data_IF_756945348086
#
_entry.id   IF_756945348086
#
_cell.length_a   1.000
_cell.length_b   1.000
_cell.length_c   1.000
_cell.angle_alpha   90.00
_cell.angle_beta   90.00
_cell.angle_gamma   90.00
#
_symmetry.space_group_name_H-M   'P 1'
#
loop_
_entity.id
_entity.type
_entity.pdbx_description
1 polymer ?
#
# COMPACT_ATOMS: atom_id res chain seq x y z
N UNK A 1 10.68 17.88 -23.94
CA UNK A 1 10.90 16.69 -22.93
C UNK A 1 10.14 17.92 -21.54
N UNK A 2 9.08 16.98 -20.57
CA UNK A 2 8.84 17.91 -19.91
C UNK A 2 9.14 17.59 -18.24
N UNK A 3 9.83 18.63 -17.88
CA UNK A 3 10.48 18.76 -16.29
C UNK A 3 9.59 18.45 -15.38
N UNK A 4 9.42 17.22 -14.43
CA UNK A 4 9.09 16.83 -13.34
C UNK A 4 9.87 17.77 -12.32
N UNK A 5 11.00 17.87 -11.61
CA UNK A 5 11.52 18.51 -10.83
C UNK A 5 12.56 19.67 -11.30
N UNK A 6 12.75 20.30 -10.73
CA UNK A 6 13.55 21.75 -10.78
C UNK A 6 14.87 21.54 -8.97
N UNK A 7 15.91 21.65 -9.88
CA UNK A 7 17.13 21.50 -8.76
C UNK A 7 17.79 22.78 -8.95
N UNK A 8 18.83 22.86 -8.33
CA UNK A 8 19.40 23.94 -8.19
C UNK A 8 20.82 24.10 -9.25
N UNK A 9 20.96 23.40 -10.17
CA UNK A 9 21.98 23.21 -11.28
C UNK A 9 21.37 22.31 -12.50
N UNK A 10 19.85 21.70 -12.33
CA UNK A 10 19.83 20.50 -12.93
C UNK A 10 18.40 20.38 -13.45
N UNK A 11 17.58 19.90 -13.97
CA UNK A 11 16.18 19.57 -13.65
C UNK A 11 15.99 17.94 -14.28
N UNK A 12 15.05 17.08 -13.84
CA UNK A 12 14.49 15.89 -13.91
C UNK A 12 13.45 15.87 -15.00
N UNK A 13 13.69 15.05 -15.83
CA UNK A 13 12.74 15.41 -16.86
C UNK A 13 12.31 14.29 -17.48
N UNK A 14 10.87 14.11 -18.15
CA UNK A 14 10.56 12.82 -18.74
C UNK A 14 10.13 13.47 -20.45
N UNK A 15 10.96 12.38 -21.24
CA UNK A 15 11.12 12.74 -22.77
C UNK A 15 9.09 12.50 -23.31
N UNK A 16 9.27 13.27 -24.30
CA UNK A 16 8.61 13.38 -25.39
C UNK A 16 9.46 12.75 -26.87
N UNK A 17 8.01 12.10 -27.23
CA UNK A 17 8.54 10.89 -28.57
C UNK A 17 7.45 10.73 -29.12
N UNK A 18 7.80 10.85 -30.82
CA UNK A 18 6.88 10.09 -31.88
C UNK A 18 6.97 9.27 -31.89
N UNK A 19 8.31 8.34 -31.75
CA UNK A 19 8.24 6.75 -32.22
C UNK A 19 8.31 6.50 -33.81
N UNK A 20 8.68 7.24 -34.33
CA UNK A 20 8.83 7.47 -35.77
C UNK A 20 7.28 7.74 -36.52
N UNK A 21 6.97 8.70 -35.49
CA UNK A 21 5.27 9.06 -36.13
C UNK A 21 4.63 7.52 -35.75
N UNK A 22 5.02 6.45 -35.06
CA UNK A 22 3.95 5.33 -34.29
C UNK A 22 3.63 5.37 -33.37
N UNK A 23 3.85 6.39 -32.47
CA UNK A 23 3.09 6.75 -30.72
C UNK A 23 3.68 5.43 -30.21
N UNK A 24 2.61 4.88 -29.32
CA UNK A 24 2.28 3.32 -28.41
C UNK A 24 2.09 2.82 -29.75
N UNK A 25 1.90 2.52 -31.00
CA UNK A 25 1.53 1.49 -31.36
C UNK A 25 3.05 0.58 -32.08
N UNK A 26 4.00 1.51 -31.88
CA UNK A 26 5.20 0.62 -32.12
C UNK A 26 5.34 -0.68 -31.04
N UNK A 27 5.95 -1.73 -31.41
CA UNK A 27 6.06 -2.67 -30.93
C UNK A 27 6.79 -2.60 -29.80
N UNK A 28 6.89 -3.13 -28.54
CA UNK A 28 7.95 -3.09 -27.79
C UNK A 28 7.71 -2.24 -26.56
N UNK A 29 6.33 -1.28 -26.65
CA UNK A 29 6.22 -0.06 -25.88
C UNK A 29 5.25 -0.68 -24.85
N UNK A 30 5.32 -0.41 -23.65
CA UNK A 30 4.54 -0.96 -22.70
C UNK A 30 3.23 0.58 -22.87
N UNK A 31 2.20 0.33 -23.13
CA UNK A 31 1.31 1.66 -22.90
C UNK A 31 1.38 2.18 -21.39
N UNK A 32 1.41 1.50 -20.55
CA UNK A 32 1.04 1.59 -19.52
C UNK A 32 1.76 3.05 -18.10
N UNK A 33 3.25 3.25 -19.16
CA UNK A 33 4.07 4.62 -18.93
C UNK A 33 4.41 5.33 -20.23
N UNK A 34 3.11 5.31 -21.18
CA UNK A 34 2.78 6.58 -21.81
C UNK A 34 1.34 7.16 -21.82
N UNK A 35 1.59 8.62 -21.67
CA UNK A 35 0.59 9.25 -22.41
C UNK A 35 0.67 10.01 -22.88
N UNK A 36 -0.53 10.82 -24.16
CA UNK A 36 -0.75 11.44 -25.11
C UNK A 36 0.11 13.15 -24.69
N UNK A 37 0.63 13.59 -25.15
CA UNK A 37 0.84 15.36 -25.03
C UNK A 37 0.05 15.72 -26.61
N UNK A 38 -1.02 17.10 -25.76
CA UNK A 38 -1.15 17.92 -26.75
C UNK A 38 -1.57 19.51 -26.87
N UNK A 39 -1.53 19.94 -27.63
CA UNK A 39 -1.82 21.41 -27.15
C UNK A 39 -3.38 22.49 -27.33
N UNK A 40 -4.20 21.45 -28.71
CA UNK A 40 -5.52 21.84 -29.26
C UNK A 40 -6.46 20.58 -29.03
N UNK A 41 -6.37 19.80 -29.89
CA UNK A 41 -7.05 18.54 -29.68
C UNK A 41 -6.83 17.56 -29.02
N UNK A 42 -7.57 16.72 -28.03
CA UNK A 42 -7.62 16.18 -27.26
C UNK A 42 -7.40 14.67 -28.19
N UNK A 43 -6.28 13.88 -27.97
CA UNK A 43 -6.73 12.32 -28.90
C UNK A 43 -7.43 11.29 -28.08
N UNK A 44 -7.65 11.81 -27.00
CA UNK A 44 -8.37 11.07 -26.03
C UNK A 44 -7.39 9.76 -25.34
N UNK A 45 -7.84 9.25 -24.39
CA UNK A 45 -6.93 8.00 -23.85
C UNK A 45 -7.19 6.83 -24.45
N UNK A 46 -6.02 6.17 -24.41
CA UNK A 46 -5.98 4.87 -25.29
C UNK A 46 -6.45 3.22 -24.44
N UNK A 47 -7.03 2.51 -24.45
CA UNK A 47 -7.12 1.30 -23.37
C UNK A 47 -5.01 1.08 -23.48
N UNK A 48 -5.04 1.22 -21.65
CA UNK A 48 -3.66 0.58 -21.14
C UNK A 48 -2.84 1.41 -20.65
N UNK A 49 -3.33 3.29 -21.23
CA UNK A 49 -2.53 4.10 -21.35
C UNK A 49 -2.63 4.95 -20.42
N UNK A 50 -2.09 5.90 -20.02
CA UNK A 50 -2.06 6.95 -18.91
C UNK A 50 -3.00 7.89 -19.63
N UNK A 51 -3.49 8.93 -19.12
CA UNK A 51 -4.56 10.21 -18.92
C UNK A 51 -3.18 10.98 -20.01
N UNK A 52 -4.50 11.44 -21.23
CA UNK A 52 -3.43 12.30 -21.96
C UNK A 52 -3.42 13.61 -21.60
N UNK A 53 -2.43 14.52 -22.02
CA UNK A 53 -2.21 15.71 -21.13
C UNK A 53 -1.70 16.63 -21.79
N UNK A 54 -2.73 17.76 -21.47
CA UNK A 54 -3.02 18.77 -22.24
C UNK A 54 -1.74 20.24 -22.03
N UNK A 55 -1.13 20.74 -23.37
CA UNK A 55 -0.05 21.83 -22.72
C UNK A 55 -0.71 23.27 -23.56
N UNK A 56 -0.26 24.27 -22.76
CA UNK A 56 -0.39 25.66 -23.13
C UNK A 56 0.44 26.03 -23.74
N UNK A 57 0.74 26.22 -24.87
CA UNK A 57 2.03 26.09 -25.73
C UNK A 57 2.31 27.64 -25.76
N UNK A 58 3.59 27.91 -25.99
CA UNK A 58 3.92 29.54 -26.63
C UNK A 58 3.99 29.71 -27.91
N UNK A 59 3.62 31.20 -27.62
CA UNK A 59 3.57 31.54 -29.45
C UNK A 59 4.36 30.64 -30.79
N UNK A 60 3.88 29.79 -31.61
CA UNK A 60 4.51 29.81 -32.01
C UNK A 60 4.99 28.15 -32.13
N UNK A 61 4.81 27.30 -30.50
CA UNK A 61 4.79 26.11 -30.03
C UNK A 61 4.59 25.18 -30.70
N UNK A 62 4.43 24.04 -31.65
CA UNK A 62 4.42 23.41 -32.15
C UNK A 62 4.59 21.80 -32.13
N UNK A 63 3.63 21.02 -31.75
CA UNK A 63 3.93 19.41 -31.05
C UNK A 63 3.19 18.71 -32.24
N UNK A 64 3.47 17.14 -32.69
CA UNK A 64 3.13 16.35 -33.11
C UNK A 64 2.27 15.80 -32.89
N UNK A 65 0.68 15.39 -33.33
CA UNK A 65 -0.37 14.68 -32.36
C UNK A 65 -0.11 13.35 -32.13
N UNK A 66 1.35 12.84 -32.27
CA UNK A 66 1.59 11.42 -32.52
C UNK A 66 2.74 11.55 -31.22
N UNK A 67 2.91 12.99 -30.64
CA UNK A 67 3.90 13.31 -29.27
C UNK A 67 3.33 12.32 -28.14
N UNK A 68 3.63 11.43 -27.51
CA UNK A 68 3.91 10.96 -26.26
C UNK A 68 4.86 11.03 -25.33
N UNK A 69 4.10 11.63 -24.05
CA UNK A 69 5.26 11.01 -23.06
C UNK A 69 5.47 9.88 -22.69
N UNK A 70 7.14 9.37 -22.49
CA UNK A 70 7.51 8.16 -21.64
C UNK A 70 7.70 8.43 -20.05
N UNK A 71 7.05 8.15 -19.26
CA UNK A 71 7.57 7.82 -17.76
C UNK A 71 7.99 7.14 -17.32
N UNK A 72 8.41 6.03 -18.36
CA UNK A 72 9.75 4.95 -18.01
C UNK A 72 11.13 5.26 -17.92
N UNK A 73 11.31 6.83 -18.71
CA UNK A 73 12.58 7.30 -18.69
C UNK A 73 12.85 8.33 -17.85
N UNK A 74 13.68 8.53 -17.38
CA UNK A 74 14.07 9.98 -16.51
C UNK A 74 15.21 10.55 -17.27
N UNK A 75 15.29 11.76 -17.24
CA UNK A 75 16.86 12.11 -17.65
C UNK A 75 16.96 13.55 -16.77
N UNK A 76 17.99 13.89 -16.25
CA UNK A 76 19.06 14.64 -15.51
C UNK A 76 19.03 15.81 -16.89
N UNK A 77 18.67 16.68 -16.93
CA UNK A 77 19.31 18.02 -17.79
C UNK A 77 19.70 19.37 -17.19
N UNK A 78 21.22 19.52 -17.64
CA UNK A 78 21.67 20.63 -17.11
C UNK A 78 21.14 21.86 -17.67
N UNK A 79 20.98 22.78 -17.05
CA UNK A 79 20.57 24.40 -17.24
C UNK A 79 21.55 25.20 -18.70
N UNK A 80 22.56 24.81 -18.35
CA UNK A 80 23.35 25.17 -20.05
C UNK A 80 23.18 24.44 -21.26
N UNK A 81 21.83 23.72 -21.04
CA UNK A 81 21.57 23.30 -22.48
C UNK A 81 20.59 23.73 -23.32
N UNK A 82 21.07 24.35 -24.71
CA UNK A 82 20.00 24.84 -25.55
C UNK A 82 19.07 24.24 -25.38
N UNK A 83 17.67 24.45 -25.75
CA UNK A 83 16.38 24.27 -25.94
C UNK A 83 15.48 24.88 -26.20
N UNK A 84 14.68 24.50 -26.77
CA UNK A 84 13.40 25.61 -27.80
C UNK A 84 12.56 25.31 -26.56
N UNK A 85 11.96 26.87 -25.90
CA UNK A 85 10.58 26.28 -25.41
C UNK A 85 9.40 25.69 -26.01
N UNK A 86 8.54 25.25 -25.67
CA UNK A 86 6.78 24.57 -26.00
C UNK A 86 6.07 25.31 -25.50
N UNK A 87 6.04 25.51 -23.74
CA UNK A 87 4.82 26.10 -23.01
C UNK A 87 4.90 25.15 -21.84
N UNK A 88 3.91 25.32 -21.23
CA UNK A 88 3.80 24.71 -19.97
C UNK A 88 2.81 23.74 -19.75
N UNK A 89 2.38 22.91 -19.12
CA UNK A 89 1.30 22.00 -18.67
C UNK A 89 -0.03 22.72 -18.53
N UNK A 90 -1.01 22.53 -18.87
CA UNK A 90 -2.14 23.39 -18.66
C UNK A 90 -2.60 22.87 -17.17
N UNK A 91 -3.44 24.07 -16.58
CA UNK A 91 -3.02 24.02 -14.84
C UNK A 91 -3.84 22.47 -14.78
N UNK A 92 -5.16 22.46 -15.92
CA UNK A 92 -6.09 21.16 -15.23
C UNK A 92 -5.37 19.58 -15.17
N UNK A 93 -4.11 19.99 -15.98
CA UNK A 93 -3.48 18.68 -15.75
C UNK A 93 -2.26 18.47 -15.32
N UNK A 94 -2.38 19.51 -14.77
CA UNK A 94 -0.87 19.22 -13.67
C UNK A 94 -0.98 18.09 -12.59
N UNK A 95 -1.95 18.02 -11.61
CA UNK A 95 -2.02 16.63 -10.46
C UNK A 95 -2.44 15.54 -11.56
N UNK A 96 -3.06 15.59 -12.78
CA UNK A 96 -3.07 14.36 -13.64
C UNK A 96 -1.64 13.81 -13.94
N UNK A 97 -0.41 14.47 -14.68
CA UNK A 97 0.50 14.70 -14.31
C UNK A 97 1.80 14.32 -13.51
N UNK A 98 1.44 15.01 -12.33
CA UNK A 98 1.91 14.45 -11.13
C UNK A 98 1.65 12.94 -10.76
N UNK A 99 0.54 12.73 -10.58
CA UNK A 99 0.36 11.54 -10.22
C UNK A 99 0.53 10.37 -10.72
N UNK A 100 0.56 10.42 -12.46
CA UNK A 100 0.95 9.98 -13.54
C UNK A 100 2.17 9.04 -13.45
N UNK A 101 3.23 10.37 -13.34
CA UNK A 101 4.45 10.24 -13.13
C UNK A 101 5.06 9.42 -11.58
N UNK A 102 4.50 10.08 -10.50
CA UNK A 102 4.60 9.37 -9.83
C UNK A 102 4.26 7.77 -9.08
N UNK A 103 2.86 7.70 -10.21
CA UNK A 103 2.76 6.35 -10.42
C UNK A 103 3.64 5.32 -10.80
N UNK A 104 3.83 5.64 -11.89
CA UNK A 104 5.11 5.07 -12.66
C UNK A 104 6.66 4.82 -12.33
N UNK A 105 6.92 5.97 -11.82
CA UNK A 105 8.11 5.62 -10.83
C UNK A 105 8.08 5.09 -9.61
N UNK A 106 6.97 5.14 -9.16
CA UNK A 106 6.49 4.82 -8.13
C UNK A 106 6.95 2.85 -8.63
N UNK A 107 6.56 2.65 -9.08
CA UNK A 107 6.44 1.19 -10.07
C UNK A 107 7.87 0.68 -9.85
N UNK A 108 8.50 1.63 -10.61
CA UNK A 108 10.00 1.58 -10.79
C UNK A 108 10.88 1.25 -9.61
N UNK A 109 10.74 2.56 -8.78
CA UNK A 109 11.90 2.55 -7.27
C UNK A 109 11.26 1.53 -6.52
N UNK A 110 10.09 0.95 -6.08
CA UNK A 110 9.39 0.12 -5.23
C UNK A 110 8.51 -0.34 -6.40
N UNK A 111 9.38 -1.91 -6.95
CA UNK A 111 7.99 -2.36 -7.65
C UNK A 111 7.40 -3.14 -6.23
N UNK A 112 6.04 -2.34 -6.22
CA UNK A 112 5.45 -2.94 -4.91
C UNK A 112 5.32 -3.94 -5.66
N UNK A 113 5.63 -5.19 -4.18
CA UNK A 113 5.05 -6.74 -4.54
C UNK A 113 3.68 -6.99 -4.21
N UNK A 114 3.06 -6.70 -5.39
CA UNK A 114 1.54 -6.71 -6.02
C UNK A 114 1.23 -7.98 -5.80
N UNK A 115 1.68 -8.99 -5.87
CA UNK A 115 1.91 -10.17 -5.84
C UNK A 115 1.74 -10.96 -4.43
N UNK A 116 2.75 -10.13 -3.76
CA UNK A 116 2.66 -10.64 -2.23
C UNK A 116 1.63 -10.20 -1.07
N UNK A 117 1.15 -8.93 -1.14
CA UNK A 117 0.11 -8.24 -1.03
C UNK A 117 -1.33 -8.94 -0.27
N UNK A 118 -1.93 -9.69 -2.19
CA UNK A 118 -2.75 -10.42 -1.54
C UNK A 118 -3.03 -11.35 -0.81
N UNK A 119 -1.85 -11.85 -0.76
CA UNK A 119 -1.64 -13.42 -0.36
C UNK A 119 -1.41 -13.28 1.31
N UNK A 120 -0.29 -12.18 1.67
CA UNK A 120 -0.39 -11.68 3.03
C UNK A 120 -1.50 -10.87 3.36
N UNK A 121 -2.45 -10.57 2.92
CA UNK A 121 -3.62 -9.94 3.52
C UNK A 121 -4.69 -11.47 4.03
N UNK A 122 -4.62 -12.33 2.86
CA UNK A 122 -5.11 -13.27 3.06
C UNK A 122 -4.70 -14.67 4.25
N UNK A 123 -3.43 -14.66 4.38
CA UNK A 123 -2.31 -15.26 5.03
C UNK A 123 -2.93 -14.55 6.64
N UNK A 124 -2.22 -12.93 7.10
CA UNK A 124 -3.15 -12.45 8.14
C UNK A 124 -4.36 -12.77 8.77
N UNK A 125 -5.18 -12.49 7.78
CA UNK A 125 -6.83 -12.94 8.12
C UNK A 125 -6.48 -14.39 9.02
N UNK A 126 -6.18 -15.63 8.12
CA UNK A 126 -6.23 -16.65 8.79
C UNK A 126 -5.51 -16.53 9.90
N UNK A 127 -4.17 -16.10 10.08
CA UNK A 127 -3.61 -16.46 11.36
C UNK A 127 -4.44 -15.82 12.57
N UNK A 128 -5.10 -14.72 12.22
CA UNK A 128 -6.06 -13.60 12.86
C UNK A 128 -7.07 -14.40 13.60
N UNK A 129 -7.86 -14.85 12.85
CA UNK A 129 -8.72 -16.36 13.27
C UNK A 129 -8.52 -17.54 13.68
N UNK A 130 -7.18 -18.22 13.50
CA UNK A 130 -6.46 -19.42 13.84
C UNK A 130 -6.22 -18.59 15.77
N UNK A 131 -5.72 -17.89 15.74
CA UNK A 131 -5.34 -16.84 17.56
C UNK A 131 -6.73 -16.75 18.05
N UNK A 132 -7.83 -16.35 17.16
CA UNK A 132 -9.02 -16.08 18.17
C UNK A 132 -9.38 -17.44 18.93
N UNK A 133 -9.34 -18.35 17.85
CA UNK A 133 -10.59 -19.55 18.33
C UNK A 133 -9.31 -20.24 19.01
N UNK A 134 -7.84 -20.07 18.96
CA UNK A 134 -7.07 -20.35 20.09
C UNK A 134 -7.33 -20.06 21.73
N UNK A 135 -7.38 -18.93 21.61
CA UNK A 135 -7.80 -18.03 22.67
C UNK A 135 -9.08 -18.15 23.05
N UNK A 136 -9.93 -18.68 22.79
CA UNK A 136 -11.47 -18.76 22.68
C UNK A 136 -11.26 -20.74 23.84
N UNK A 137 -10.54 -21.04 23.04
CA UNK A 137 -10.57 -22.33 23.83
C UNK A 137 -9.77 -22.62 25.05
N UNK A 138 -8.76 -21.69 25.18
CA UNK A 138 -7.85 -21.50 26.21
C UNK A 138 -8.74 -21.14 27.40
N UNK A 139 -9.97 -19.75 27.14
CA UNK A 139 -10.89 -19.60 27.77
C UNK A 139 -11.62 -20.45 28.15
N UNK A 140 -12.33 -21.50 27.30
CA UNK A 140 -13.23 -22.43 27.80
C UNK A 140 -12.34 -23.71 28.75
N UNK A 141 -11.50 -23.86 28.23
CA UNK A 141 -10.35 -24.87 29.32
C UNK A 141 -10.20 -23.99 30.94
N UNK A 142 -9.95 -22.89 30.98
CA UNK A 142 -9.72 -22.09 32.08
C UNK A 142 -11.33 -21.85 33.21
N UNK A 143 -12.74 -21.63 32.32
CA UNK A 143 -13.89 -22.02 32.89
C UNK A 143 -13.90 -23.71 33.46
N UNK A 144 -13.54 -24.60 32.55
CA UNK A 144 -13.74 -25.82 33.30
C UNK A 144 -12.89 -26.16 34.15
N UNK A 145 -11.70 -25.61 34.29
CA UNK A 145 -10.75 -25.99 35.67
C UNK A 145 -11.24 -25.42 36.67
N UNK A 146 -12.05 -24.21 36.64
CA UNK A 146 -12.22 -23.01 37.62
C UNK A 146 -13.76 -23.95 38.15
N UNK A 147 -14.53 -24.79 37.38
CA UNK A 147 -15.19 -25.54 37.66
C UNK A 147 -15.10 -26.85 38.60
N UNK A 148 -14.07 -27.80 38.23
CA UNK A 148 -13.65 -28.43 38.53
C UNK A 148 -12.91 -28.26 39.95
N UNK A 149 -12.37 -26.99 40.29
CA UNK A 149 -11.87 -26.75 41.34
C UNK A 149 -13.21 -26.48 42.40
N UNK A 150 -13.89 -25.79 41.95
CA UNK A 150 -15.33 -25.63 43.01
C UNK A 150 -15.95 -26.86 43.48
N UNK A 151 -15.62 -27.34 42.49
CA UNK A 151 -16.55 -29.01 43.00
C UNK A 151 -15.47 -29.99 44.04
N UNK A 152 -14.22 -29.76 43.97
CA UNK A 152 -13.75 -30.63 45.02
C UNK A 152 -13.51 -29.56 46.17
N UNK A 153 -13.35 -28.19 45.90
CA UNK A 153 -13.73 -27.51 47.44
C UNK A 153 -15.03 -27.95 47.91
N UNK A 154 -16.04 -27.99 47.16
CA UNK A 154 -17.54 -28.76 48.18
C UNK A 154 -17.51 -30.07 48.28
N UNK A 155 -16.27 -30.68 47.68
CA UNK A 155 -16.51 -32.25 48.42
C UNK A 155 -15.66 -32.60 49.61
N UNK A 156 -14.74 -31.17 49.72
CA UNK A 156 -13.53 -31.26 51.04
C UNK A 156 -14.18 -30.83 52.09
N UNK A 157 -15.17 -29.66 52.08
CA UNK A 157 -16.44 -29.43 53.24
C UNK A 157 -17.51 -30.24 53.57
N UNK A 158 -17.57 -31.53 53.06
CA UNK A 158 -18.51 -32.50 53.55
C UNK A 158 -18.06 -33.87 54.48
N UNK A 159 -16.56 -33.84 55.10
CA UNK A 159 -15.86 -34.84 55.46
C UNK A 159 -15.63 -34.22 57.07
N UNK A 160 -16.18 -33.24 57.20
CA UNK A 160 -15.85 -32.47 58.62
C UNK A 160 -17.42 -32.44 59.68
N UNK A 161 -18.67 -33.02 59.31
CA UNK A 161 -19.51 -33.49 60.25
C UNK A 161 -19.57 -35.24 60.52
N UNK A 162 -18.63 -35.60 61.15
CA UNK A 162 -19.25 -36.83 62.18
C UNK A 162 -19.01 -36.42 63.33
N UNK A 163 -19.40 -36.29 64.67
CA UNK A 163 -19.51 -36.06 66.12
C UNK A 163 -18.85 -37.74 66.50
N UNK A 164 -18.75 -37.92 67.51
CA UNK A 164 -18.37 -38.60 68.36
C UNK A 164 -17.92 -37.64 69.85
N UNK A 165 -18.81 -38.48 71.20
CA UNK A 165 -18.79 -37.80 72.80
C UNK A 165 -17.71 -38.90 73.07
N UNK A 166 -17.24 -38.38 73.74
CA UNK A 166 -16.41 -39.35 75.31
C UNK A 166 -16.17 -38.42 75.80
N UNK A 167 -16.86 -38.30 77.55
CA UNK A 167 -16.37 -37.73 78.40
C UNK A 167 -15.35 -38.90 78.66
N UNK A 168 -13.95 -38.29 79.55
CA UNK A 168 -13.40 -38.81 80.69
C UNK A 168 -12.66 -37.72 81.68
N UNK A 169 -13.08 -38.28 82.46
CA UNK A 169 -12.73 -37.64 84.11
C UNK A 169 -11.63 -37.99 83.91
N UNK A 170 -10.38 -37.13 84.91
CA UNK A 170 -9.66 -37.76 85.91
C UNK A 170 -8.35 -36.33 86.41
N UNK A 171 -9.11 -35.88 87.81
CA UNK A 171 -8.21 -35.56 88.71
C UNK A 171 -6.32 -34.97 88.48
N UNK A 172 -6.75 -33.99 89.45
CA UNK A 172 -5.07 -34.09 90.39
C UNK A 172 -3.75 -33.42 89.76
N UNK A 173 -3.07 -32.46 90.37
CA UNK A 173 -2.57 -31.97 91.52
C UNK A 173 -2.07 -30.89 91.10
N UNK A 174 -1.87 -29.73 92.66
CA UNK A 174 -1.02 -28.92 93.00
C UNK A 174 -0.45 -27.75 91.78
N UNK A 175 -0.65 -26.40 92.58
CA UNK A 175 0.11 -25.55 93.63
C UNK A 175 -0.55 -24.49 94.25
#
# INVERSE_FOLDING_TARGET
MIVLGKFTKHCICVRIQTYQGQSVSKDGLDPAHHAFVYIKDDPGKRRGMQDSIGVAADPGGELNPLSCINYSELYTVQFNSVVRPLGNIDPRFEATFDQSSWQVLGDFCFPSSVEQHTNARSLNSQLQTRLQRAQNQNEELRARLLKVRDQLTTAQSTDDDDGDDGDEDNSDEEE
#
